data_IF_431184345300
#
_entry.id   IF_431184345300
#
_cell.length_a   1.000
_cell.length_b   1.000
_cell.length_c   1.000
_cell.angle_alpha   90.00
_cell.angle_beta   90.00
_cell.angle_gamma   90.00
#
_symmetry.space_group_name_H-M   'P 1'
#
loop_
_entity.id
_entity.type
_entity.pdbx_description
1 polymer ?
#
# COMPACT_ATOMS: atom_id res chain seq x y z
N UNK A 1 -6.09 -20.35 -13.09
CA UNK A 1 -6.52 -19.41 -12.80
C UNK A 1 -5.01 -19.15 -12.49
N UNK A 2 -4.85 -17.69 -12.93
CA UNK A 2 -3.38 -17.00 -12.98
C UNK A 2 -3.45 -16.06 -11.59
N UNK A 3 -2.45 -16.23 -10.67
CA UNK A 3 -2.24 -15.64 -9.57
C UNK A 3 -1.16 -14.29 -10.14
N UNK A 4 -1.51 -13.55 -9.06
CA UNK A 4 -0.15 -12.43 -9.50
C UNK A 4 -0.21 -11.68 -8.26
N UNK A 5 1.56 -11.64 -7.86
CA UNK A 5 2.34 -11.10 -7.03
C UNK A 5 1.70 -9.47 -6.65
N UNK A 6 1.60 -9.11 -5.18
CA UNK A 6 0.91 -7.83 -4.76
C UNK A 6 1.97 -7.01 -5.00
N UNK A 7 4.05 -7.20 -5.30
CA UNK A 7 4.69 -6.55 -4.90
C UNK A 7 5.41 -6.33 -6.37
N UNK A 8 5.81 -7.39 -7.26
CA UNK A 8 6.38 -7.07 -8.09
C UNK A 8 5.42 -7.84 -9.66
N UNK A 9 4.48 -8.05 -9.47
CA UNK A 9 3.56 -7.92 -10.68
C UNK A 9 3.28 -9.68 -11.14
N UNK A 10 4.71 -10.34 -10.77
CA UNK A 10 4.77 -11.65 -11.34
C UNK A 10 3.56 -12.47 -11.65
N UNK A 11 3.13 -13.54 -12.83
CA UNK A 11 1.86 -14.19 -12.45
C UNK A 11 2.97 -15.35 -12.73
N UNK A 12 1.79 -16.33 -12.34
CA UNK A 12 2.21 -17.75 -12.07
C UNK A 12 0.74 -18.53 -11.84
N UNK A 13 0.36 -19.61 -12.90
CA UNK A 13 -0.47 -20.70 -12.99
C UNK A 13 -0.52 -21.61 -11.72
N UNK A 14 -1.16 -21.13 -10.84
CA UNK A 14 -1.87 -22.27 -9.47
C UNK A 14 -0.11 -22.53 -8.59
N UNK A 15 0.59 -21.62 -8.48
CA UNK A 15 2.02 -21.65 -7.90
C UNK A 15 1.36 -22.24 -6.08
N UNK A 16 1.75 -23.21 -5.88
CA UNK A 16 1.95 -23.56 -4.45
C UNK A 16 2.70 -23.05 -3.35
N UNK A 17 4.03 -22.35 -4.02
CA UNK A 17 4.95 -21.99 -2.81
C UNK A 17 4.56 -20.14 -2.58
N UNK A 18 3.40 -19.50 -3.18
CA UNK A 18 3.19 -18.41 -2.63
C UNK A 18 2.75 -18.21 -1.36
N UNK A 19 2.89 -17.54 -0.89
CA UNK A 19 2.31 -16.51 0.44
C UNK A 19 1.06 -16.07 0.34
N UNK A 20 0.03 -16.42 1.19
CA UNK A 20 -1.37 -15.99 1.18
C UNK A 20 -1.68 -14.75 2.23
N UNK A 21 -2.23 -14.18 2.25
CA UNK A 21 -2.60 -13.14 3.11
C UNK A 21 -4.05 -13.16 3.49
N UNK A 22 -4.39 -13.36 4.53
CA UNK A 22 -6.05 -13.25 4.62
C UNK A 22 -5.89 -12.11 5.79
N UNK A 23 -7.66 -11.31 5.71
CA UNK A 23 -8.03 -10.43 6.62
C UNK A 23 -9.34 -11.39 7.31
N UNK A 24 -9.27 -11.41 8.09
CA UNK A 24 -10.40 -11.85 9.69
C UNK A 24 -11.70 -10.41 9.34
N UNK A 25 -12.76 -10.54 9.00
CA UNK A 25 -14.25 -9.77 8.94
C UNK A 25 -14.66 -9.97 10.37
N UNK A 26 -15.40 -9.07 10.41
CA UNK A 26 -15.91 -8.95 11.91
C UNK A 26 -16.78 -10.10 12.15
N UNK A 27 -16.92 -10.95 11.16
CA UNK A 27 -17.94 -12.06 11.53
C UNK A 27 -17.26 -13.16 11.15
N UNK A 28 -16.34 -13.08 11.55
CA UNK A 28 -15.40 -14.27 11.55
C UNK A 28 -14.55 -15.01 10.26
N UNK A 29 -15.33 -14.63 9.13
CA UNK A 29 -15.05 -14.73 7.67
C UNK A 29 -13.77 -14.35 7.57
N UNK A 30 -12.50 -15.80 6.97
CA UNK A 30 -11.58 -15.20 6.30
C UNK A 30 -11.54 -14.42 4.73
N UNK A 31 -11.34 -13.41 4.49
CA UNK A 31 -10.99 -12.87 3.36
C UNK A 31 -9.56 -13.06 2.90
N UNK A 32 -9.26 -13.36 1.51
CA UNK A 32 -8.18 -13.66 0.84
C UNK A 32 -7.73 -12.48 0.05
N UNK A 33 -6.64 -11.61 0.74
CA UNK A 33 -6.17 -10.21 0.21
C UNK A 33 -5.37 -9.84 -0.55
N UNK A 34 -5.00 -11.34 -0.94
CA UNK A 34 -3.60 -11.31 -1.68
C UNK A 34 -2.40 -12.30 -2.01
N UNK A 35 -1.95 -12.46 -3.08
CA UNK A 35 -0.51 -13.51 -3.00
C UNK A 35 0.89 -12.62 -3.04
N UNK A 36 1.86 -13.18 -2.19
CA UNK A 36 3.26 -12.30 -2.83
C UNK A 36 4.40 -14.01 -3.09
N UNK A 37 5.21 -13.87 -4.08
CA UNK A 37 6.14 -14.85 -4.43
C UNK A 37 7.16 -14.64 -2.98
N UNK A 38 7.76 -15.95 -3.33
CA UNK A 38 9.15 -16.38 -2.00
C UNK A 38 10.08 -15.17 -2.32
N UNK A 39 10.48 -14.62 -3.67
CA UNK A 39 11.90 -13.94 -3.48
C UNK A 39 11.09 -12.51 -3.00
N UNK A 40 10.26 -12.08 -3.15
CA UNK A 40 9.24 -10.73 -2.64
C UNK A 40 9.09 -10.78 -1.06
N UNK A 41 8.40 -12.14 -0.76
CA UNK A 41 8.73 -12.49 0.95
C UNK A 41 9.50 -12.15 1.82
N UNK A 42 11.05 -12.54 0.93
CA UNK A 42 12.00 -12.99 1.72
C UNK A 42 12.42 -10.92 1.83
N UNK A 43 12.20 -10.30 1.01
CA UNK A 43 12.53 -9.07 1.43
C UNK A 43 11.59 -8.19 1.77
N UNK A 44 10.20 -8.51 1.73
CA UNK A 44 9.53 -8.11 2.86
C UNK A 44 8.30 -8.54 3.47
N UNK A 45 7.98 -9.51 4.39
CA UNK A 45 7.26 -10.39 4.55
C UNK A 45 5.58 -9.93 5.11
N UNK A 46 5.65 -8.06 4.89
CA UNK A 46 4.34 -7.28 4.98
C UNK A 46 3.54 -6.92 3.93
N UNK A 47 2.58 -7.69 3.97
CA UNK A 47 1.32 -7.19 2.80
C UNK A 47 0.81 -5.56 2.88
N UNK A 48 1.89 -4.84 2.10
CA UNK A 48 1.50 -3.24 1.43
C UNK A 48 0.73 -2.97 0.41
N UNK A 49 -0.39 -2.31 0.63
CA UNK A 49 -1.12 -1.96 -0.47
C UNK A 49 -0.82 -0.12 -0.97
N UNK A 50 -0.58 0.01 -2.15
CA UNK A 50 -0.49 1.88 -2.20
C UNK A 50 -1.78 2.02 -1.84
N UNK A 51 -1.90 2.97 -1.05
CA UNK A 51 -3.13 3.71 -0.57
C UNK A 51 -2.86 5.08 -0.99
N UNK A 52 -3.97 5.93 -1.33
CA UNK A 52 -3.84 7.48 -1.47
C UNK A 52 -3.68 7.92 -0.18
N UNK A 53 -2.61 9.22 -0.53
CA UNK A 53 -2.34 9.84 1.07
C UNK A 53 -3.18 11.15 0.90
N UNK A 54 -3.58 11.57 1.78
CA UNK A 54 -4.42 13.11 1.35
C UNK A 54 -3.52 13.96 2.90
N UNK A 55 -4.12 15.61 2.27
CA UNK A 55 -3.16 15.99 3.50
C UNK A 55 -4.12 17.58 3.18
N UNK A 56 -4.12 18.13 4.40
CA UNK A 56 -4.74 19.45 4.39
C UNK A 56 -3.92 20.63 3.93
N UNK A 57 -4.26 21.09 2.78
CA UNK A 57 -3.69 22.21 2.07
C UNK A 57 -3.59 23.76 2.72
N UNK A 58 -4.95 24.17 2.39
CA UNK A 58 -5.70 25.69 2.64
C UNK A 58 -7.34 25.43 2.85
N UNK A 59 -7.51 24.29 3.87
CA UNK A 59 -8.86 24.23 4.36
C UNK A 59 -9.73 22.95 3.61
N UNK A 60 -9.57 22.82 2.24
CA UNK A 60 -9.30 21.07 1.77
C UNK A 60 -8.23 20.06 1.82
N UNK A 61 -9.19 18.76 1.91
CA UNK A 61 -8.02 17.71 1.32
C UNK A 61 -7.84 17.45 -0.09
N UNK A 62 -6.57 17.38 -0.27
CA UNK A 62 -5.86 16.80 -1.48
C UNK A 62 -5.18 15.61 -1.83
N UNK A 63 -5.06 15.44 -2.76
CA UNK A 63 -4.06 13.77 -2.60
C UNK A 63 -2.54 14.12 -2.77
N UNK A 64 -1.88 13.90 -1.84
CA UNK A 64 -0.51 14.31 -1.97
C UNK A 64 0.31 13.86 -2.66
N UNK A 65 -0.29 13.18 -3.99
CA UNK A 65 0.16 13.17 -5.10
C UNK A 65 -0.29 13.98 -6.44
N UNK A 66 -0.94 14.81 -5.77
CA UNK A 66 -1.10 15.61 -6.93
C UNK A 66 -0.42 16.82 -6.90
N UNK A 67 0.46 17.28 -5.61
CA UNK A 67 1.08 18.57 -5.63
C UNK A 67 2.18 18.89 -6.23
N UNK A 68 1.68 20.16 -7.28
CA UNK A 68 2.92 20.55 -7.94
C UNK A 68 4.22 21.10 -7.28
N UNK A 69 5.78 21.23 -8.04
CA UNK A 69 6.21 21.71 -7.19
C UNK A 69 6.75 22.67 -6.33
N UNK A 70 5.79 23.86 -6.16
CA UNK A 70 5.65 25.11 -5.31
C UNK A 70 5.06 24.58 -3.85
N UNK A 71 3.65 23.73 -4.00
CA UNK A 71 3.28 22.88 -2.88
C UNK A 71 4.18 22.55 -1.73
N UNK A 72 4.74 21.73 -2.95
CA UNK A 72 5.58 20.80 -2.06
C UNK A 72 7.21 21.71 -1.50
N UNK A 73 7.49 22.74 -1.91
CA UNK A 73 8.62 23.31 -1.31
C UNK A 73 7.61 24.32 -0.18
N UNK A 74 6.68 25.22 -0.42
CA UNK A 74 5.42 25.51 0.73
C UNK A 74 5.28 24.57 2.04
N UNK A 75 4.95 23.11 1.93
CA UNK A 75 4.81 22.01 2.83
C UNK A 75 6.37 21.86 3.41
N UNK A 76 7.69 21.32 3.04
CA UNK A 76 8.81 22.00 3.51
C UNK A 76 9.11 22.70 4.49
N UNK A 77 8.57 23.46 4.28
CA UNK A 77 8.80 25.48 5.21
C UNK A 77 7.52 24.95 5.89
N UNK A 78 6.63 23.97 6.75
CA UNK A 78 6.02 24.53 7.45
C UNK A 78 6.71 24.18 9.24
N UNK A 79 6.30 24.62 9.43
CA UNK A 79 6.56 24.34 11.27
C UNK A 79 5.56 23.27 12.10
N UNK A 80 5.94 22.09 12.35
CA UNK A 80 5.21 21.24 13.44
C UNK A 80 5.11 21.58 14.53
N UNK A 81 4.23 21.59 15.16
CA UNK A 81 3.94 21.73 16.56
C UNK A 81 4.46 20.40 17.53
N UNK A 82 5.05 20.63 18.11
CA UNK A 82 5.82 19.25 19.19
C UNK A 82 5.25 19.59 20.40
N UNK A 83 3.81 18.80 20.82
CA UNK A 83 3.41 18.15 21.93
C UNK A 83 3.83 17.56 22.84
#
# INVERSE_FOLDING_TARGET
MKLTCCDCGATADSPKDWHQYFKKGKDGTETLLGHKCPACYEKNPRFERKCEVFSRVAGYLRPVSQWNRGKQEEFRTRKTYQT
#
